data_IF_914388801639
#
_entry.id   IF_914388801639
#
_cell.length_a   1.000
_cell.length_b   1.000
_cell.length_c   1.000
_cell.angle_alpha   90.00
_cell.angle_beta   90.00
_cell.angle_gamma   90.00
#
_symmetry.space_group_name_H-M   'P 1'
#
loop_
_entity.id
_entity.type
_entity.pdbx_description
1 polymer ?
#
# COMPACT_ATOMS: atom_id res chain seq x y z
N UNK A 1 -4.56 -12.59 -26.29
CA UNK A 1 -5.28 -11.40 -26.03
C UNK A 1 -5.34 -10.84 -26.30
N UNK A 2 -6.26 -9.98 -26.82
CA UNK A 2 -6.12 -8.46 -27.05
C UNK A 2 -4.82 -7.41 -26.67
N UNK A 3 -4.44 -6.35 -27.05
CA UNK A 3 -3.39 -5.86 -26.60
C UNK A 3 -4.22 -4.69 -25.31
N UNK A 4 -3.36 -4.72 -24.63
CA UNK A 4 -3.73 -4.15 -23.31
C UNK A 4 -4.15 -2.39 -23.65
N UNK A 5 -3.62 -2.02 -24.95
CA UNK A 5 -3.91 -1.06 -25.68
C UNK A 5 -5.23 -0.72 -26.19
N UNK A 6 -5.83 -1.72 -26.73
CA UNK A 6 -7.27 -1.52 -27.44
C UNK A 6 -8.20 -1.33 -26.21
N UNK A 7 -8.63 -0.01 -26.49
CA UNK A 7 -10.04 0.12 -25.93
C UNK A 7 -11.37 -0.60 -26.33
N UNK A 8 -12.19 -1.14 -25.31
CA UNK A 8 -12.70 -2.04 -26.08
C UNK A 8 -13.91 -1.42 -27.17
N UNK A 9 -14.84 -2.10 -27.93
CA UNK A 9 -16.04 -1.72 -28.32
C UNK A 9 -17.21 -0.95 -27.46
N UNK A 10 -17.00 -1.08 -26.22
CA UNK A 10 -18.04 -0.96 -24.92
C UNK A 10 -17.27 0.46 -24.50
N UNK A 11 -16.05 0.40 -24.01
CA UNK A 11 -15.01 1.37 -23.80
C UNK A 11 -15.10 2.97 -24.33
N UNK A 12 -15.05 2.70 -26.26
CA UNK A 12 -15.39 3.50 -27.00
C UNK A 12 -16.48 4.20 -26.87
N UNK A 13 -17.57 3.30 -27.19
CA UNK A 13 -19.22 3.96 -26.79
C UNK A 13 -19.29 5.10 -25.64
N UNK A 14 -19.08 4.42 -24.42
CA UNK A 14 -18.74 4.95 -23.28
C UNK A 14 -18.51 6.90 -23.43
N UNK A 15 -16.74 6.84 -23.93
CA UNK A 15 -16.26 7.62 -24.04
C UNK A 15 -16.75 8.77 -24.82
N UNK A 16 -17.51 8.09 -26.47
CA UNK A 16 -18.36 9.10 -26.90
C UNK A 16 -19.81 9.20 -26.10
N UNK A 17 -20.83 8.60 -25.29
CA UNK A 17 -21.63 9.43 -24.51
C UNK A 17 -21.55 10.04 -23.58
N UNK A 18 -20.30 10.17 -22.74
CA UNK A 18 -19.74 10.94 -21.57
C UNK A 18 -18.45 11.04 -21.85
N UNK A 19 -18.15 12.39 -23.23
CA UNK A 19 -17.21 13.12 -23.34
C UNK A 19 -16.25 13.71 -22.76
N UNK A 20 -16.80 14.58 -21.79
CA UNK A 20 -16.71 15.46 -20.62
C UNK A 20 -17.41 15.06 -19.18
N UNK A 21 -16.72 13.56 -18.44
CA UNK A 21 -17.37 13.66 -17.25
C UNK A 21 -17.23 14.60 -16.29
N UNK A 22 -18.56 14.92 -15.33
CA UNK A 22 -18.76 15.55 -14.14
C UNK A 22 -17.44 14.93 -13.25
N UNK A 23 -17.62 13.30 -12.91
CA UNK A 23 -16.83 12.85 -11.98
C UNK A 23 -15.83 11.66 -12.54
N UNK A 24 -14.66 11.92 -12.26
CA UNK A 24 -13.60 10.38 -12.88
C UNK A 24 -13.66 10.15 -11.88
N UNK A 25 -13.43 8.50 -12.10
CA UNK A 25 -13.02 7.23 -10.99
C UNK A 25 -11.75 6.53 -11.79
N UNK A 26 -10.52 6.69 -11.07
CA UNK A 26 -9.36 6.60 -12.14
C UNK A 26 -8.02 5.58 -11.04
N UNK A 27 -7.80 4.44 -11.09
CA UNK A 27 -7.06 3.63 -10.46
C UNK A 27 -7.72 3.04 -8.97
N UNK A 28 -9.29 3.48 -8.95
CA UNK A 28 -9.99 2.85 -7.67
C UNK A 28 -9.96 1.44 -7.00
N UNK A 29 -9.26 1.06 -6.20
CA UNK A 29 -9.65 -0.24 -5.94
C UNK A 29 -10.56 -1.33 -5.38
N UNK A 30 -11.25 -1.47 -6.53
CA UNK A 30 -12.62 -1.75 -6.19
C UNK A 30 -13.11 -2.82 -7.63
N UNK A 31 -14.11 -3.47 -7.45
CA UNK A 31 -14.53 -4.61 -8.23
C UNK A 31 -15.13 -3.44 -9.50
N UNK A 32 -15.07 -4.04 -10.70
CA UNK A 32 -15.91 -3.81 -11.99
C UNK A 32 -17.52 -3.34 -11.48
N UNK A 33 -18.16 -4.02 -10.56
CA UNK A 33 -19.70 -4.08 -10.44
C UNK A 33 -19.25 -2.69 -9.42
N UNK A 34 -19.02 -3.19 -8.08
CA UNK A 34 -18.86 -1.61 -7.40
C UNK A 34 -18.83 -0.43 -7.64
N UNK A 35 -17.86 -0.33 -8.59
CA UNK A 35 -17.34 0.82 -9.76
C UNK A 35 -18.65 1.14 -10.74
N UNK A 36 -19.24 0.61 -10.74
CA UNK A 36 -21.06 0.90 -12.06
C UNK A 36 -21.71 1.35 -10.57
N UNK A 37 -21.70 0.79 -9.58
CA UNK A 37 -22.63 1.07 -8.86
C UNK A 37 -21.64 2.55 -8.10
N UNK A 38 -20.78 2.65 -7.64
CA UNK A 38 -20.28 4.35 -7.23
C UNK A 38 -20.29 5.11 -8.37
N UNK A 39 -20.45 4.65 -10.03
CA UNK A 39 -20.46 5.86 -10.96
C UNK A 39 -22.26 5.85 -10.71
N UNK A 40 -23.38 5.37 -10.64
CA UNK A 40 -23.97 6.02 -10.52
C UNK A 40 -24.75 6.44 -8.92
N UNK A 41 -24.09 5.88 -8.08
CA UNK A 41 -24.21 6.32 -7.12
C UNK A 41 -23.72 8.40 -7.22
N UNK A 42 -22.75 8.46 -7.90
CA UNK A 42 -22.27 9.77 -7.74
C UNK A 42 -23.13 10.79 -9.19
N UNK A 43 -23.90 9.82 -9.95
CA UNK A 43 -24.82 10.65 -11.14
C UNK A 43 -24.03 10.80 -12.47
N UNK A 44 -22.80 9.69 -12.55
CA UNK A 44 -22.01 9.93 -13.25
C UNK A 44 -21.95 8.41 -14.45
N UNK A 45 -22.12 8.54 -15.97
CA UNK A 45 -21.91 7.51 -16.61
C UNK A 45 -20.49 6.31 -16.24
N UNK A 46 -20.13 5.35 -16.03
CA UNK A 46 -19.29 4.50 -16.07
C UNK A 46 -18.42 4.83 -17.26
N UNK A 47 -16.65 5.45 -16.77
CA UNK A 47 -15.86 5.21 -18.00
C UNK A 47 -14.68 4.79 -17.19
N UNK A 48 -13.62 4.26 -18.13
CA UNK A 48 -12.06 3.33 -17.76
C UNK A 48 -11.71 4.65 -18.13
N UNK A 49 -10.47 5.10 -17.25
CA UNK A 49 -9.67 5.49 -17.30
C UNK A 49 -8.61 4.84 -17.18
N UNK A 50 -7.35 5.19 -18.49
CA UNK A 50 -6.02 4.43 -18.95
C UNK A 50 -5.08 5.44 -19.12
N UNK A 51 -4.16 5.71 -18.30
CA UNK A 51 -3.10 6.11 -18.05
C UNK A 51 -1.63 5.56 -18.14
N UNK A 52 -1.77 4.90 -19.73
CA UNK A 52 -0.92 3.99 -19.77
C UNK A 52 -0.43 4.90 -21.25
N UNK A 53 -0.60 6.00 -22.01
CA UNK A 53 0.48 5.99 -23.30
C UNK A 53 1.99 5.56 -23.05
N UNK A 54 3.10 5.04 -24.07
CA UNK A 54 4.24 4.60 -23.54
C UNK A 54 5.07 5.73 -23.77
N UNK A 55 5.88 6.05 -23.34
CA UNK A 55 7.00 7.74 -23.08
C UNK A 55 8.50 7.03 -23.10
N UNK A 56 8.68 7.76 -23.58
CA UNK A 56 10.25 7.75 -24.39
C UNK A 56 11.80 7.29 -23.37
N UNK A 57 12.01 6.24 -23.09
CA UNK A 57 13.44 6.32 -22.41
C UNK A 57 14.32 7.80 -23.18
N UNK A 58 14.31 8.15 -22.33
CA UNK A 58 15.50 9.59 -22.52
C UNK A 58 16.56 10.31 -22.38
N UNK A 59 17.61 9.72 -22.80
CA UNK A 59 18.77 10.07 -22.50
C UNK A 59 19.10 11.47 -21.60
N UNK A 60 19.62 11.23 -21.05
CA UNK A 60 20.68 12.52 -20.16
C UNK A 60 20.84 13.67 -20.91
N UNK A 61 20.22 14.89 -20.83
CA UNK A 61 21.51 15.93 -21.17
C UNK A 61 21.36 16.79 -20.24
N UNK A 62 23.08 17.23 -20.20
CA UNK A 62 24.15 17.76 -19.67
C UNK A 62 23.85 19.52 -19.63
N UNK A 63 23.37 19.74 -20.64
CA UNK A 63 23.31 21.41 -20.96
C UNK A 63 22.32 21.56 -19.82
N UNK A 64 21.22 20.72 -20.60
CA UNK A 64 19.57 20.54 -19.42
C UNK A 64 19.82 21.23 -18.31
N UNK A 65 20.56 19.88 -17.52
CA UNK A 65 21.04 20.09 -16.02
C UNK A 65 21.66 20.79 -16.01
N UNK A 66 22.43 21.27 -16.63
CA UNK A 66 24.04 22.61 -15.97
C UNK A 66 22.71 23.83 -15.74
N UNK A 67 21.88 24.01 -16.82
CA UNK A 67 20.95 25.61 -16.70
C UNK A 67 19.47 24.78 -15.88
N UNK A 68 19.48 23.70 -15.03
CA UNK A 68 18.53 23.72 -14.46
C UNK A 68 18.59 24.29 -12.45
N UNK A 69 18.20 25.56 -12.51
CA UNK A 69 18.81 26.31 -11.35
C UNK A 69 17.59 26.45 -10.35
N UNK A 70 17.73 26.24 -9.53
CA UNK A 70 16.68 26.57 -8.11
C UNK A 70 16.49 27.58 -7.67
N UNK A 71 15.76 28.80 -7.70
CA UNK A 71 15.81 29.80 -7.80
C UNK A 71 16.18 30.50 -6.59
N UNK A 72 17.09 30.28 -5.48
CA UNK A 72 16.98 30.77 -4.00
C UNK A 72 18.53 30.12 -3.69
N UNK A 73 19.16 31.43 -3.42
CA UNK A 73 20.94 31.08 -2.69
C UNK A 73 20.51 30.63 -1.46
N UNK A 74 21.02 29.72 -0.26
CA UNK A 74 21.46 28.94 0.59
C UNK A 74 22.78 29.30 1.20
N UNK A 75 23.38 29.86 2.09
CA UNK A 75 24.54 29.98 2.71
C UNK A 75 24.94 28.86 3.13
N UNK A 76 23.34 27.70 3.34
CA UNK A 76 23.92 26.43 4.02
C UNK A 76 24.37 25.59 2.85
N UNK A 77 25.55 24.98 3.39
CA UNK A 77 26.31 23.81 2.56
C UNK A 77 25.67 22.61 2.33
N UNK A 78 25.06 22.44 2.91
CA UNK A 78 23.99 21.33 2.54
C UNK A 78 22.95 21.56 1.95
N UNK A 79 22.31 22.65 1.78
CA UNK A 79 21.50 22.95 0.35
C UNK A 79 21.93 23.48 -0.63
N UNK A 80 23.44 23.94 -0.80
CA UNK A 80 24.08 23.59 -2.34
C UNK A 80 24.36 22.22 -2.62
N UNK A 81 24.89 21.72 -1.62
CA UNK A 81 25.19 20.06 -2.03
C UNK A 81 23.80 19.50 -2.59
N UNK A 82 22.61 19.49 -1.74
CA UNK A 82 21.63 19.39 -2.47
C UNK A 82 20.52 19.50 -3.91
N UNK A 83 21.03 20.92 -3.72
CA UNK A 83 21.11 21.48 -5.49
C UNK A 83 21.46 20.95 -6.83
N UNK A 84 22.84 20.28 -6.21
CA UNK A 84 23.71 19.82 -7.72
C UNK A 84 23.63 18.58 -7.35
N UNK A 85 22.58 18.17 -6.54
CA UNK A 85 22.23 16.20 -6.49
C UNK A 85 21.10 16.35 -7.44
N UNK A 86 20.11 17.19 -6.70
CA UNK A 86 19.20 17.21 -7.97
C UNK A 86 18.95 17.26 -9.15
N UNK A 87 19.47 18.51 -9.77
CA UNK A 87 20.14 18.15 -11.44
C UNK A 87 20.65 17.02 -11.93
N UNK A 88 21.50 16.61 -11.21
CA UNK A 88 22.10 15.53 -11.41
C UNK A 88 21.22 13.96 -11.53
N UNK A 89 20.45 14.11 -10.37
CA UNK A 89 19.86 12.79 -9.90
C UNK A 89 18.37 12.93 -10.49
N UNK A 90 18.09 13.77 -10.82
CA UNK A 90 16.67 14.14 -11.51
C UNK A 90 16.36 12.78 -12.40
N UNK A 91 15.19 12.13 -12.19
CA UNK A 91 14.70 11.36 -13.58
C UNK A 91 14.21 11.67 -14.47
N UNK A 92 15.01 11.65 -15.97
CA UNK A 92 14.86 11.89 -17.05
C UNK A 92 13.21 12.16 -17.50
N UNK A 93 12.37 11.68 -17.20
CA UNK A 93 10.97 12.24 -17.21
C UNK A 93 10.49 13.52 -17.23
N UNK A 94 11.02 14.01 -15.66
CA UNK A 94 10.49 15.31 -14.84
C UNK A 94 11.60 16.57 -16.23
N UNK A 95 12.68 16.43 -16.46
CA UNK A 95 13.13 17.43 -17.03
C UNK A 95 13.62 16.93 -18.68
N UNK A 96 13.93 16.20 -19.55
CA UNK A 96 14.13 16.01 -20.77
C UNK A 96 13.05 15.30 -21.18
N UNK A 97 12.09 14.78 -20.84
CA UNK A 97 10.87 13.79 -21.28
C UNK A 97 9.85 14.43 -20.60
N UNK A 98 10.06 15.57 -20.16
CA UNK A 98 8.41 16.63 -19.24
C UNK A 98 7.78 16.98 -20.65
N UNK A 99 8.39 17.18 -21.54
CA UNK A 99 7.28 18.22 -23.12
C UNK A 99 6.97 16.79 -23.56
N UNK A 100 7.09 15.39 -23.63
CA UNK A 100 6.55 14.58 -24.25
C UNK A 100 5.91 13.93 -23.26
N UNK A 101 5.69 14.02 -22.05
CA UNK A 101 4.71 13.49 -21.06
C UNK A 101 3.43 14.86 -20.92
N UNK A 102 3.85 16.23 -21.19
CA UNK A 102 2.45 16.90 -21.02
C UNK A 102 2.30 16.97 -22.28
N UNK A 103 2.67 16.69 -23.88
CA UNK A 103 2.01 16.61 -25.16
C UNK A 103 1.08 15.14 -24.90
N UNK A 104 1.45 14.17 -24.60
CA UNK A 104 0.92 12.89 -24.28
C UNK A 104 -0.41 13.19 -23.49
N UNK A 105 -0.41 13.86 -22.28
CA UNK A 105 -1.42 14.47 -21.47
C UNK A 105 -2.17 14.98 -22.15
N UNK A 106 -1.76 15.76 -23.18
CA UNK A 106 -2.85 16.86 -23.86
C UNK A 106 -3.53 16.17 -24.53
N UNK A 107 -3.07 14.96 -25.15
CA UNK A 107 -3.68 13.61 -26.79
C UNK A 107 -5.16 13.50 -25.92
N UNK A 108 -4.94 13.19 -24.58
CA UNK A 108 -6.12 12.63 -23.66
C UNK A 108 -7.13 13.63 -22.79
N UNK A 109 -6.78 14.66 -22.79
CA UNK A 109 -7.85 15.60 -22.45
C UNK A 109 -8.71 15.55 -22.83
N UNK A 110 -9.80 16.01 -21.74
CA UNK A 110 -11.10 16.17 -21.97
C UNK A 110 -11.46 17.77 -21.90
N UNK A 111 -12.67 17.95 -23.11
CA UNK A 111 -12.77 19.53 -23.21
C UNK A 111 -13.34 20.11 -22.16
N UNK A 112 -13.96 19.53 -20.85
CA UNK A 112 -14.26 20.18 -19.24
C UNK A 112 -13.97 19.76 -18.66
N UNK A 113 -13.39 20.32 -17.32
CA UNK A 113 -12.55 19.90 -16.24
C UNK A 113 -13.79 18.96 -15.89
N UNK A 114 -13.35 17.87 -14.77
CA UNK A 114 -14.27 17.20 -13.92
C UNK A 114 -14.58 18.16 -12.74
N UNK A 115 -15.37 17.74 -12.21
CA UNK A 115 -15.90 18.20 -10.85
C UNK A 115 -14.92 18.08 -9.48
N UNK A 116 -15.00 16.43 -9.78
CA UNK A 116 -14.20 15.79 -8.91
C UNK A 116 -13.54 14.64 -9.70
N UNK A 117 -12.31 13.98 -9.49
CA UNK A 117 -10.99 13.36 -9.55
C UNK A 117 -10.99 12.39 -8.47
N UNK A 118 -11.54 11.06 -8.25
CA UNK A 118 -11.28 10.43 -7.30
C UNK A 118 -10.07 9.29 -7.73
N UNK A 119 -9.29 8.56 -6.70
CA UNK A 119 -8.12 7.76 -7.63
C UNK A 119 -7.59 7.28 -5.88
N UNK A 120 -7.32 5.93 -5.60
CA UNK A 120 -6.57 5.15 -4.82
C UNK A 120 -5.44 5.12 -4.89
N UNK A 121 -4.51 5.30 -5.85
CA UNK A 121 -3.26 4.43 -6.05
C UNK A 121 -2.41 5.03 -7.66
N UNK A 122 -3.03 6.08 -7.99
CA UNK A 122 -2.57 7.21 -9.33
C UNK A 122 -1.48 8.21 -9.31
N UNK A 123 -1.80 8.05 -7.59
CA UNK A 123 -0.87 9.56 -7.35
C UNK A 123 0.34 8.91 -6.95
N UNK A 124 0.59 7.51 -6.72
CA UNK A 124 1.64 7.09 -5.86
C UNK A 124 2.50 6.30 -7.22
N UNK A 125 1.87 5.81 -8.25
CA UNK A 125 2.23 4.72 -9.50
C UNK A 125 2.52 5.57 -10.83
N UNK A 126 1.51 6.82 -11.46
CA UNK A 126 1.56 7.02 -12.58
C UNK A 126 1.70 8.51 -12.98
N UNK A 127 2.59 8.95 -13.74
CA UNK A 127 3.29 10.12 -13.97
C UNK A 127 2.21 10.98 -14.91
N UNK A 128 1.80 10.07 -15.72
CA UNK A 128 0.87 10.83 -16.96
C UNK A 128 -0.61 11.30 -16.20
N UNK A 129 -1.40 10.47 -15.05
CA UNK A 129 -2.08 11.05 -14.18
C UNK A 129 -1.57 12.28 -12.97
N UNK A 130 -0.73 11.95 -12.56
CA UNK A 130 0.00 13.12 -11.71
C UNK A 130 -0.20 14.38 -12.82
N UNK A 131 0.48 14.54 -14.03
CA UNK A 131 0.30 15.49 -14.86
C UNK A 131 -1.26 15.98 -15.26
N UNK A 132 -2.10 14.69 -15.82
CA UNK A 132 -3.30 15.08 -16.13
C UNK A 132 -4.40 15.72 -15.22
N UNK A 133 -4.33 15.00 -14.21
CA UNK A 133 -4.99 15.79 -12.26
C UNK A 133 -4.42 16.91 -12.24
N UNK A 134 -3.25 17.19 -11.87
CA UNK A 134 -2.60 18.75 -11.89
C UNK A 134 -3.31 19.93 -12.88
N UNK A 135 -3.32 19.57 -14.32
CA UNK A 135 -3.52 20.89 -15.18
C UNK A 135 -5.40 20.65 -14.73
N UNK A 136 -5.92 20.21 -14.54
CA UNK A 136 -7.27 20.14 -13.88
C UNK A 136 -7.66 20.57 -12.67
N UNK A 137 -6.90 20.35 -11.65
CA UNK A 137 -6.76 21.11 -10.68
C UNK A 137 -6.82 22.41 -10.56
N UNK A 138 -5.51 22.54 -11.10
CA UNK A 138 -4.96 24.29 -10.97
C UNK A 138 -6.28 25.10 -12.17
N UNK A 139 -6.72 24.49 -13.21
CA UNK A 139 -7.17 25.65 -14.32
C UNK A 139 -8.68 25.31 -14.13
N UNK A 140 -9.19 24.51 -13.06
CA UNK A 140 -10.63 23.93 -13.78
C UNK A 140 -11.37 24.13 -11.83
N UNK A 141 -10.58 24.09 -11.07
CA UNK A 141 -11.15 23.91 -10.06
C UNK A 141 -11.47 23.12 -9.36
N UNK A 142 -11.05 21.87 -10.09
CA UNK A 142 -11.45 20.82 -9.51
C UNK A 142 -10.71 20.01 -8.43
N UNK A 143 -11.81 19.34 -7.38
CA UNK A 143 -11.02 18.51 -6.43
C UNK A 143 -10.39 17.55 -6.39
N UNK A 144 -9.56 16.98 -6.00
CA UNK A 144 -8.78 15.89 -6.00
C UNK A 144 -9.00 15.07 -4.62
N UNK A 145 -9.51 14.37 -4.98
CA UNK A 145 -9.70 13.06 -3.03
C UNK A 145 -9.19 12.13 -3.91
N UNK A 146 -7.98 11.30 -2.54
CA UNK A 146 -7.63 10.14 -2.62
C UNK A 146 -8.18 9.44 -2.09
N UNK A 147 -8.06 7.71 -1.80
CA UNK A 147 -8.02 7.39 -0.66
C UNK A 147 -7.24 6.06 -0.34
N UNK A 148 -6.62 5.70 1.21
CA UNK A 148 -5.64 4.96 1.20
C UNK A 148 -5.61 3.67 0.67
N UNK A 149 -4.68 3.06 0.60
CA UNK A 149 -4.65 1.84 -0.57
C UNK A 149 -3.80 0.58 0.10
N UNK A 150 -3.16 1.04 1.15
CA UNK A 150 -2.54 -0.53 1.82
C UNK A 150 -2.20 0.30 3.25
N UNK A 151 -1.73 -0.71 4.23
CA UNK A 151 -2.16 -0.67 5.37
C UNK A 151 -0.55 0.73 6.28
N UNK A 152 -0.68 0.72 7.34
CA UNK A 152 0.06 1.68 8.01
C UNK A 152 0.02 3.19 7.95
N UNK A 153 -0.57 3.39 7.18
CA UNK A 153 -1.61 5.10 7.51
C UNK A 153 -1.83 5.57 8.48
N UNK A 154 -1.55 7.01 8.79
CA UNK A 154 -1.77 7.71 10.03
C UNK A 154 -1.06 6.75 11.38
N UNK A 155 -0.73 5.86 11.26
CA UNK A 155 0.01 5.05 12.56
C UNK A 155 1.45 5.15 13.27
N UNK A 156 2.15 5.73 11.80
CA UNK A 156 3.76 5.93 11.86
C UNK A 156 3.94 6.79 12.74
N UNK A 157 5.00 7.32 13.73
CA UNK A 157 5.94 8.19 14.50
C UNK A 157 6.32 9.21 13.22
N UNK A 158 7.22 8.50 12.82
CA UNK A 158 7.66 9.51 11.49
C UNK A 158 6.88 9.05 10.12
N UNK A 159 6.16 10.32 9.92
CA UNK A 159 5.35 10.33 8.61
C UNK A 159 6.14 9.83 7.77
N UNK A 160 5.74 8.93 6.11
CA UNK A 160 6.78 8.93 5.27
C UNK A 160 6.40 9.96 4.54
N UNK A 161 7.39 9.86 3.34
CA UNK A 161 7.35 11.17 2.46
C UNK A 161 6.05 11.24 1.50
N UNK A 162 5.84 9.92 1.20
CA UNK A 162 4.66 9.15 0.10
C UNK A 162 3.01 9.88 0.82
N UNK A 163 2.87 9.20 1.88
CA UNK A 163 1.93 10.00 2.86
C UNK A 163 1.61 11.51 2.75
N UNK A 164 3.02 12.03 3.26
CA UNK A 164 2.67 13.65 3.39
C UNK A 164 2.38 14.12 1.88
N UNK A 165 3.21 13.67 0.87
CA UNK A 165 2.92 14.32 -0.16
C UNK A 165 1.53 14.12 -0.76
N UNK A 166 1.11 12.87 -0.84
CA UNK A 166 -0.62 12.58 -1.36
C UNK A 166 -1.56 13.19 -0.18
N UNK A 167 -0.78 13.41 1.16
CA UNK A 167 -1.89 14.51 1.87
C UNK A 167 -1.83 15.73 1.20
N UNK A 168 -0.92 16.38 1.09
CA UNK A 168 -0.70 17.32 0.79
C UNK A 168 -1.20 18.04 -0.24
N UNK A 169 -1.20 17.41 -1.46
CA UNK A 169 -1.96 17.38 -2.44
C UNK A 169 -3.67 17.57 -2.72
N UNK A 170 -3.68 17.23 -1.79
CA UNK A 170 -5.46 16.41 -1.63
C UNK A 170 -6.69 17.77 -1.03
N UNK A 171 -7.82 17.53 -1.55
CA UNK A 171 -8.49 17.88 -0.85
C UNK A 171 -9.63 17.65 0.15
N UNK A 172 -9.34 16.21 0.22
CA UNK A 172 -9.66 15.45 0.82
C UNK A 172 -9.19 14.12 0.71
N UNK A 173 -8.62 13.06 1.70
CA UNK A 173 -7.77 11.70 2.06
C UNK A 173 -8.64 10.96 2.57
N UNK A 174 -9.59 9.96 2.31
CA UNK A 174 -10.16 8.49 2.57
C UNK A 174 -9.49 8.01 3.30
N UNK A 175 -9.75 7.51 4.47
CA UNK A 175 -8.71 6.77 5.33
C UNK A 175 -9.45 4.98 5.62
N UNK A 176 -9.29 4.41 6.32
CA UNK A 176 -9.02 3.39 6.31
C UNK A 176 -9.60 2.99 8.01
N UNK A 177 -9.90 3.78 8.79
CA UNK A 177 -10.69 3.87 10.20
C UNK A 177 -10.06 5.28 10.32
N UNK A 178 -8.88 5.73 10.99
CA UNK A 178 -7.92 6.88 11.57
C UNK A 178 -8.53 8.24 10.98
N UNK A 179 -8.60 9.29 11.57
CA UNK A 179 -8.20 10.55 11.42
C UNK A 179 -7.76 11.91 12.04
N UNK A 180 -6.91 12.61 11.70
CA UNK A 180 -6.20 13.52 12.55
C UNK A 180 -7.03 14.53 12.66
N UNK A 181 -7.01 15.32 13.80
CA UNK A 181 -7.77 16.37 13.91
C UNK A 181 -6.76 17.77 13.01
N UNK A 182 -7.69 18.11 12.47
CA UNK A 182 -7.45 19.48 11.41
C UNK A 182 -6.82 19.07 10.50
N UNK A 183 -6.51 17.65 10.31
CA UNK A 183 -6.27 17.45 8.86
C UNK A 183 -7.63 16.71 7.67
N UNK A 184 -6.95 16.71 6.33
CA UNK A 184 -8.38 16.01 5.51
C UNK A 184 -9.10 15.33 5.58
N UNK A 185 -8.60 14.55 6.53
CA UNK A 185 -8.87 13.11 6.75
C UNK A 185 -10.09 12.51 6.97
N UNK A 186 -10.78 11.74 5.95
CA UNK A 186 -12.17 10.94 6.68
C UNK A 186 -12.31 9.56 6.62
N UNK A 187 -12.25 8.63 7.97
CA UNK A 187 -12.67 7.74 8.26
C UNK A 187 -13.94 7.20 6.94
N UNK A 188 -13.52 6.08 6.15
CA UNK A 188 -14.73 5.41 5.45
C UNK A 188 -14.46 3.86 5.52
N UNK A 189 -13.57 3.09 5.84
CA UNK A 189 -13.38 1.65 6.20
C UNK A 189 -12.43 1.22 5.13
N UNK A 190 -12.05 0.39 5.08
CA UNK A 190 -10.86 -0.68 4.05
C UNK A 190 -11.75 -0.40 2.67
N UNK A 191 -11.16 -0.24 1.85
CA UNK A 191 -11.36 0.13 0.18
C UNK A 191 -10.83 -0.79 -0.91
N UNK A 192 -10.26 -1.44 -0.25
CA UNK A 192 -9.82 -2.98 -0.82
C UNK A 192 -10.69 -4.23 -0.91
N UNK A 193 -10.56 -5.02 -1.49
CA UNK A 193 -10.84 -6.20 -1.96
C UNK A 193 -10.91 -6.90 -0.80
N UNK A 194 -12.29 -7.94 -0.21
CA UNK A 194 -12.17 -8.39 0.64
C UNK A 194 -12.42 -9.50 0.32
N UNK A 195 -11.47 -10.94 0.52
CA UNK A 195 -11.89 -12.53 0.20
C UNK A 195 -12.32 -12.99 1.37
N UNK A 196 -13.29 -13.22 1.84
CA UNK A 196 -13.22 -14.74 2.59
C UNK A 196 -12.74 -15.60 2.71
N UNK A 197 -11.98 -16.31 3.74
CA UNK A 197 -11.68 -17.21 3.46
C UNK A 197 -11.44 -18.23 4.85
N UNK A 198 -11.05 -19.71 5.08
CA UNK A 198 -11.23 -20.29 6.36
C UNK A 198 -9.76 -20.74 6.20
N UNK A 199 -9.23 -20.84 7.42
CA UNK A 199 -7.58 -21.53 7.70
C UNK A 199 -8.11 -22.94 7.70
N UNK A 200 -7.09 -23.40 7.01
CA UNK A 200 -6.75 -24.69 7.21
C UNK A 200 -6.42 -25.25 8.89
N UNK A 201 -6.83 -26.04 9.29
CA UNK A 201 -6.46 -26.25 11.01
C UNK A 201 -5.69 -27.12 10.89
N UNK A 202 -4.97 -28.27 10.11
CA UNK A 202 -4.25 -28.63 10.16
C UNK A 202 -2.82 -28.35 9.19
N UNK A 203 -2.68 -27.22 8.30
CA UNK A 203 -1.90 -26.55 7.82
C UNK A 203 -0.92 -26.15 8.59
N UNK A 204 0.54 -25.36 7.75
CA UNK A 204 1.34 -24.76 8.29
C UNK A 204 0.99 -23.58 8.68
N UNK A 205 2.51 -22.96 9.30
CA UNK A 205 3.13 -21.53 9.27
C UNK A 205 3.26 -20.87 8.79
N UNK A 206 2.71 -20.11 7.92
CA UNK A 206 2.95 -19.21 7.14
C UNK A 206 3.75 -17.87 7.93
N UNK A 207 5.22 -17.77 7.47
CA UNK A 207 6.05 -16.21 7.53
C UNK A 207 5.28 -15.48 6.56
N UNK A 208 4.95 -14.06 6.37
CA UNK A 208 4.68 -13.33 5.83
C UNK A 208 5.52 -11.67 5.86
N UNK A 209 6.77 -11.95 5.15
CA UNK A 209 7.46 -10.99 4.79
C UNK A 209 7.13 -9.52 4.21
N UNK A 210 7.37 -8.09 4.17
CA UNK A 210 7.30 -6.83 4.11
C UNK A 210 8.36 -6.92 2.48
N UNK A 211 8.23 -5.38 1.83
CA UNK A 211 9.01 -5.81 0.82
C UNK A 211 10.23 -5.28 1.26
N UNK A 212 11.28 -6.54 1.56
CA UNK A 212 13.11 -6.67 1.84
C UNK A 212 13.38 -5.70 0.67
N UNK A 213 14.07 -4.35 0.68
CA UNK A 213 15.02 -3.91 -0.07
C UNK A 213 16.52 -3.54 0.26
N UNK A 214 17.39 -3.22 -0.40
CA UNK A 214 18.76 -3.24 0.01
C UNK A 214 19.46 -2.01 0.72
N UNK A 215 18.11 -0.88 0.50
CA UNK A 215 18.65 0.45 0.51
C UNK A 215 17.08 0.98 1.41
N UNK A 216 17.27 1.82 2.49
CA UNK A 216 15.93 2.38 3.05
C UNK A 216 15.37 3.38 1.33
N UNK A 217 13.93 3.37 2.08
CA UNK A 217 13.49 4.59 0.63
C UNK A 217 13.02 5.17 1.50
N UNK A 218 12.52 5.61 2.73
CA UNK A 218 12.50 6.11 3.51
C UNK A 218 12.98 7.07 4.31
N UNK A 219 12.49 8.60 3.88
CA UNK A 219 13.29 9.48 5.07
C UNK A 219 12.93 9.76 6.48
N UNK A 220 13.72 9.93 7.01
CA UNK A 220 13.68 9.89 8.73
C UNK A 220 13.36 8.96 8.94
N UNK A 221 13.54 7.62 8.85
CA UNK A 221 13.70 6.35 9.36
C UNK A 221 14.14 5.02 8.46
N UNK A 222 14.77 3.79 8.87
CA UNK A 222 15.67 3.14 8.54
C UNK A 222 14.29 2.34 8.76
N UNK A 223 13.51 1.65 7.36
CA UNK A 223 12.51 0.82 7.31
C UNK A 223 12.63 -0.33 8.29
N UNK A 224 12.06 -1.06 8.86
CA UNK A 224 12.37 -2.45 9.30
C UNK A 224 13.11 -3.41 8.10
N UNK A 225 12.35 -3.57 6.90
CA UNK A 225 12.86 -4.39 5.74
C UNK A 225 13.94 -4.19 5.18
N UNK A 226 14.74 -3.10 5.45
CA UNK A 226 16.06 -2.90 5.26
C UNK A 226 17.20 -2.89 5.80
N UNK A 227 16.92 -3.61 6.63
CA UNK A 227 17.78 -3.37 8.59
C UNK A 227 18.79 -4.81 8.56
N UNK A 228 19.87 -5.03 8.61
CA UNK A 228 20.34 -6.58 8.94
C UNK A 228 19.73 -7.05 10.28
N UNK A 229 19.71 -6.49 11.16
CA UNK A 229 18.76 -6.94 12.39
C UNK A 229 17.53 -7.92 12.50
N UNK A 230 16.85 -7.43 11.09
CA UNK A 230 15.86 -7.64 10.37
C UNK A 230 15.70 -8.88 10.09
N UNK A 231 16.77 -9.28 9.52
CA UNK A 231 17.23 -11.01 9.30
C UNK A 231 17.88 -11.62 10.13
N UNK A 232 18.03 -11.01 11.42
CA UNK A 232 18.71 -12.03 12.53
C UNK A 232 17.29 -12.21 13.53
N UNK A 233 16.18 -11.37 13.34
CA UNK A 233 15.24 -11.80 14.47
C UNK A 233 14.56 -13.02 13.38
N UNK A 234 14.54 -12.64 12.30
CA UNK A 234 13.46 -13.67 11.13
C UNK A 234 14.42 -14.97 11.32
N UNK A 235 15.72 -14.76 11.45
CA UNK A 235 16.42 -15.97 11.58
C UNK A 235 16.09 -16.95 13.43
N UNK A 236 16.47 -15.73 14.45
CA UNK A 236 16.10 -16.33 15.56
C UNK A 236 14.48 -16.87 15.45
N UNK A 237 13.57 -16.00 15.26
CA UNK A 237 12.16 -16.88 15.15
C UNK A 237 12.05 -17.98 14.52
N UNK A 238 12.21 -18.65 13.81
CA UNK A 238 13.04 -19.99 12.91
C UNK A 238 13.96 -20.59 13.47
N UNK A 239 14.65 -20.42 14.18
CA UNK A 239 15.53 -21.07 15.22
C UNK A 239 14.88 -21.26 16.52
N UNK A 240 14.29 -20.93 16.97
CA UNK A 240 13.39 -20.94 18.49
C UNK A 240 12.34 -21.50 18.10
N UNK A 241 11.50 -22.25 17.16
CA UNK A 241 10.44 -22.44 17.14
C UNK A 241 10.57 -24.26 17.10
N UNK A 242 9.32 -24.68 17.83
CA UNK A 242 9.65 -26.26 18.34
C UNK A 242 10.04 -27.26 16.39
N UNK A 243 10.75 -27.96 16.63
CA UNK A 243 11.07 -28.73 15.54
C UNK A 243 9.68 -29.23 14.66
N UNK A 244 8.44 -29.80 15.44
CA UNK A 244 7.43 -30.52 14.76
C UNK A 244 6.69 -28.84 13.79
N UNK A 245 7.08 -27.77 14.77
CA UNK A 245 6.43 -27.02 14.07
C UNK A 245 7.14 -25.93 12.70
N UNK A 246 8.17 -25.57 12.97
CA UNK A 246 9.22 -25.36 12.22
C UNK A 246 9.71 -25.70 10.95
N UNK A 247 9.33 -27.36 11.16
CA UNK A 247 8.89 -28.34 9.78
C UNK A 247 7.91 -27.88 8.86
N UNK A 248 6.69 -27.58 9.50
CA UNK A 248 6.03 -27.09 8.75
C UNK A 248 5.54 -25.69 8.76
N UNK A 249 6.70 -24.58 8.26
CA UNK A 249 6.88 -23.42 8.25
C UNK A 249 7.04 -23.17 7.04
N UNK A 250 6.44 -21.97 6.74
CA UNK A 250 6.93 -21.63 4.93
C UNK A 250 7.08 -20.39 4.77
N UNK A 251 8.38 -19.15 4.58
CA UNK A 251 8.53 -18.01 4.46
C UNK A 251 8.39 -17.29 2.58
N UNK A 252 6.91 -16.60 3.07
CA UNK A 252 7.02 -15.98 2.20
C UNK A 252 7.08 -14.16 1.44
N UNK A 253 8.29 -13.99 0.79
CA UNK A 253 8.06 -12.49 0.64
C UNK A 253 7.00 -11.92 -0.27
N UNK A 254 6.88 -10.36 0.05
CA UNK A 254 6.41 -9.81 -0.75
C UNK A 254 5.76 -10.42 -2.25
N UNK A 255 7.16 -10.32 -2.60
CA UNK A 255 7.66 -10.46 -4.16
C UNK A 255 7.45 -11.63 -4.60
N UNK A 256 7.31 -12.37 -4.05
CA UNK A 256 7.79 -13.91 -4.24
C UNK A 256 6.91 -14.40 -5.81
N UNK A 257 6.54 -13.70 -6.65
CA UNK A 257 5.91 -14.18 -7.86
C UNK A 257 6.97 -13.32 -9.04
N UNK A 258 7.32 -12.34 -8.46
CA UNK A 258 8.22 -11.24 -9.24
C UNK A 258 9.49 -11.29 -9.74
N UNK A 259 9.38 -11.35 -11.16
CA UNK A 259 10.99 -10.89 -11.69
C UNK A 259 11.59 -10.09 -12.10
N UNK A 260 12.54 -9.72 -11.73
CA UNK A 260 13.40 -8.53 -12.13
C UNK A 260 13.03 -7.14 -11.32
N UNK A 261 12.62 -7.30 -9.93
CA UNK A 261 12.94 -6.04 -8.89
C UNK A 261 14.83 -5.84 -8.21
N UNK A 262 15.24 -4.85 -8.73
CA UNK A 262 16.90 -5.17 -8.40
C UNK A 262 16.79 -4.43 -7.27
N UNK A 263 15.75 -3.55 -6.91
CA UNK A 263 15.98 -3.00 -5.45
C UNK A 263 15.49 -3.91 -4.53
N UNK A 264 15.28 -5.42 -4.61
CA UNK A 264 14.57 -5.71 -3.39
C UNK A 264 15.40 -7.40 -3.53
N UNK A 265 15.13 -7.76 -2.60
CA UNK A 265 15.88 -8.93 -2.19
C UNK A 265 14.97 -10.31 -2.66
N UNK A 266 15.21 -11.31 -3.33
CA UNK A 266 14.35 -12.21 -4.51
C UNK A 266 14.10 -13.51 -3.37
N UNK A 267 13.13 -14.05 -3.68
CA UNK A 267 13.18 -15.57 -2.64
C UNK A 267 13.99 -16.47 -2.87
N UNK A 268 15.54 -16.61 -3.68
CA UNK A 268 16.58 -17.31 -3.31
C UNK A 268 17.25 -16.76 -2.28
N UNK A 269 17.43 -15.26 -2.62
CA UNK A 269 18.62 -14.67 -1.78
C UNK A 269 17.79 -14.81 0.28
N UNK A 270 16.21 -14.66 0.03
CA UNK A 270 15.85 -15.04 1.30
C UNK A 270 16.02 -16.44 1.74
N UNK A 271 15.92 -17.35 1.05
CA UNK A 271 16.62 -18.40 1.40
C UNK A 271 18.19 -19.01 1.75
N UNK A 272 18.69 -18.53 1.26
CA UNK A 272 20.00 -17.87 1.29
C UNK A 272 20.42 -17.32 2.94
N UNK A 273 19.70 -16.28 3.68
CA UNK A 273 19.88 -15.54 4.30
C UNK A 273 19.35 -16.85 5.45
N UNK A 274 18.32 -17.40 5.06
CA UNK A 274 17.32 -18.38 5.99
C UNK A 274 18.66 -19.76 6.51
N UNK A 275 19.70 -19.92 5.88
CA UNK A 275 20.41 -20.92 5.81
C UNK A 275 19.86 -21.96 4.82
N UNK A 276 18.77 -21.81 4.59
CA UNK A 276 18.03 -22.97 3.90
C UNK A 276 17.42 -23.94 4.84
N UNK A 277 16.96 -23.25 6.27
CA UNK A 277 15.85 -24.01 7.57
C UNK A 277 14.62 -24.47 7.19
N UNK A 278 14.17 -23.42 6.10
CA UNK A 278 12.71 -23.40 5.99
C UNK A 278 12.70 -23.23 4.25
N UNK A 279 11.45 -23.63 4.04
CA UNK A 279 11.56 -23.29 2.80
C UNK A 279 10.50 -22.02 2.59
N UNK A 280 10.74 -21.39 1.43
CA UNK A 280 10.40 -20.10 0.91
C UNK A 280 9.38 -20.42 -0.35
N UNK A 281 7.97 -20.13 -0.22
CA UNK A 281 7.00 -19.97 -0.82
C UNK A 281 7.54 -19.14 -2.08
N UNK A 282 7.66 -18.91 -3.30
CA UNK A 282 8.13 -18.35 -4.65
C UNK A 282 6.56 -18.10 -5.06
N UNK A 283 5.10 -18.14 -4.69
CA UNK A 283 4.00 -17.19 -5.13
C UNK A 283 3.72 -18.04 -5.91
N UNK A 284 3.60 -19.27 -6.23
CA UNK A 284 2.96 -19.81 -7.00
C UNK A 284 1.31 -19.86 -7.29
N UNK A 285 0.59 -19.41 -5.85
CA UNK A 285 -0.44 -18.95 -6.38
C UNK A 285 -0.41 -17.63 -5.13
N UNK A 286 -1.55 -17.18 -5.04
CA UNK A 286 -1.81 -15.91 -4.37
C UNK A 286 -1.66 -15.85 -2.94
N UNK A 287 -1.42 -14.85 -2.35
CA UNK A 287 -1.08 -14.54 -0.41
C UNK A 287 -2.54 -15.09 0.09
N UNK A 288 -4.20 -14.95 -0.38
CA UNK A 288 -4.91 -15.07 -0.10
C UNK A 288 -5.47 -16.56 -0.01
N UNK A 289 -4.68 -17.17 -0.67
CA UNK A 289 -4.96 -18.95 -1.22
C UNK A 289 -3.86 -20.22 -0.32
N UNK A 290 -2.61 -18.93 -0.22
CA UNK A 290 -1.31 -19.73 0.48
C UNK A 290 -2.34 -19.52 2.02
N UNK A 291 -2.29 -18.35 2.32
CA UNK A 291 -2.92 -18.60 3.87
C UNK A 291 -4.50 -19.25 4.34
N UNK A 292 -5.01 -19.29 3.40
CA UNK A 292 -6.00 -20.06 3.60
C UNK A 292 -5.59 -21.85 3.78
N UNK A 293 -4.52 -22.15 2.98
CA UNK A 293 -3.73 -23.47 3.21
C UNK A 293 -3.07 -23.78 4.36
N UNK A 294 -2.88 -22.59 5.21
CA UNK A 294 -1.89 -22.68 6.75
C UNK A 294 -3.16 -22.36 7.87
N UNK A 295 -2.49 -22.98 9.23
CA UNK A 295 -3.22 -22.61 10.36
C UNK A 295 -3.67 -21.34 10.83
N UNK A 296 -1.94 -20.87 10.82
CA UNK A 296 -2.06 -19.23 10.91
C UNK A 296 -0.99 -18.77 10.25
N UNK A 297 -0.82 -17.69 10.48
CA UNK A 297 0.45 -16.71 9.82
C UNK A 297 1.18 -16.05 10.75
N UNK A 298 2.65 -15.80 10.42
CA UNK A 298 3.30 -14.47 11.38
C UNK A 298 3.72 -13.41 10.32
N UNK A 299 2.89 -12.37 10.43
CA UNK A 299 3.68 -11.29 9.97
C UNK A 299 4.75 -10.02 10.21
N UNK A 300 5.60 -10.22 9.64
CA UNK A 300 6.60 -9.15 10.13
C UNK A 300 7.37 -7.66 9.79
N UNK A 301 5.64 -7.65 8.96
CA UNK A 301 5.83 -5.79 9.14
C UNK A 301 4.33 -5.45 9.19
N UNK A 302 4.50 -3.89 9.76
CA UNK A 302 3.18 -2.96 9.91
C UNK A 302 2.59 -2.42 8.51
N UNK A 303 2.45 -3.05 7.89
CA UNK A 303 1.34 -2.57 6.33
C UNK A 303 0.14 -3.58 5.81
N UNK A 304 -0.16 -3.79 5.10
CA UNK A 304 -1.27 -3.86 4.77
C UNK A 304 -1.66 -5.25 5.20
N UNK A 305 -0.85 -6.67 5.18
CA UNK A 305 -1.31 -7.51 6.04
C UNK A 305 -1.87 -8.01 7.51
N UNK A 306 -1.57 -7.61 8.09
CA UNK A 306 -2.07 -7.12 9.33
C UNK A 306 -3.43 -6.94 9.16
N UNK A 307 -3.94 -5.75 8.71
CA UNK A 307 -5.21 -5.11 9.47
C UNK A 307 -6.24 -6.30 8.19
N UNK A 308 -5.62 -6.73 6.77
CA UNK A 308 -6.38 -7.50 5.49
C UNK A 308 -7.07 -8.78 6.68
N UNK A 309 -5.86 -9.45 7.43
CA UNK A 309 -5.78 -10.58 8.18
C UNK A 309 -7.22 -10.61 9.44
N UNK A 310 -6.36 -9.65 10.24
CA UNK A 310 -7.73 -9.21 11.34
C UNK A 310 -8.76 -9.05 10.98
N UNK A 311 -8.91 -8.31 9.98
CA UNK A 311 -10.84 -7.95 9.49
C UNK A 311 -11.46 -9.19 8.79
N UNK A 312 -10.42 -10.26 8.09
CA UNK A 312 -11.21 -11.32 7.53
C UNK A 312 -11.33 -12.55 8.73
N UNK A 313 -10.47 -12.18 9.98
CA UNK A 313 -10.64 -13.03 11.28
C UNK A 313 -9.79 -14.12 10.93
N UNK A 314 -8.63 -14.25 9.99
CA UNK A 314 -7.33 -14.96 10.25
C UNK A 314 -6.77 -15.07 11.24
N UNK A 315 -6.24 -16.17 12.06
CA UNK A 315 -5.06 -15.65 12.78
C UNK A 315 -3.55 -15.61 12.66
N UNK A 316 -3.25 -14.43 13.42
CA UNK A 316 -2.10 -13.74 12.99
C UNK A 316 -1.80 -13.31 14.04
N UNK A 317 -0.56 -13.79 14.44
CA UNK A 317 0.94 -13.35 15.11
C UNK A 317 1.54 -12.00 14.14
N UNK A 318 1.36 -10.63 14.58
CA UNK A 318 1.96 -10.16 14.18
C UNK A 318 4.04 -9.54 14.74
N UNK A 319 4.80 -9.19 14.03
CA UNK A 319 6.26 -9.81 15.17
C UNK A 319 7.09 -8.75 14.31
N UNK A 320 7.49 -7.91 15.17
CA UNK A 320 8.68 -6.78 14.51
C UNK A 320 9.25 -6.25 15.40
N UNK A 321 10.80 -6.07 15.28
CA UNK A 321 11.71 -5.04 16.58
C UNK A 321 10.73 -3.23 16.42
N UNK A 322 10.33 -3.64 18.00
CA UNK A 322 9.83 -1.66 17.77
C UNK A 322 10.93 -0.86 17.81
N UNK A 323 12.05 -0.66 17.62
CA UNK A 323 12.82 0.24 17.22
C UNK A 323 12.84 0.65 15.79
N UNK A 324 12.04 -0.43 14.92
CA UNK A 324 12.09 0.22 14.00
C UNK A 324 10.24 0.48 13.06
N UNK A 325 9.49 0.09 14.40
CA UNK A 325 8.10 0.21 13.99
C UNK A 325 7.88 1.78 15.08
N UNK A 326 7.71 2.62 14.76
CA UNK A 326 7.61 3.47 15.87
C UNK A 326 5.98 4.37 15.74
N UNK A 327 5.26 4.02 16.66
CA UNK A 327 3.85 4.35 16.57
C UNK A 327 3.61 5.65 17.05
N UNK A 328 2.90 6.56 16.37
CA UNK A 328 2.32 7.86 17.14
C UNK A 328 1.82 7.41 18.60
N UNK A 329 1.50 8.01 19.77
CA UNK A 329 0.98 7.47 21.09
C UNK A 329 -0.72 7.25 20.90
N UNK A 330 -1.24 7.53 20.02
CA UNK A 330 -3.04 7.06 19.89
C UNK A 330 -2.70 5.58 18.94
N UNK A 331 -1.75 5.96 18.03
CA UNK A 331 -1.51 4.12 17.57
C UNK A 331 -0.91 3.19 18.80
N UNK A 332 -0.42 3.56 19.25
CA UNK A 332 0.81 2.66 20.27
C UNK A 332 -0.81 2.57 21.34
N UNK A 333 -1.37 3.14 21.98
CA UNK A 333 -2.72 2.95 22.85
C UNK A 333 -3.34 1.94 22.08
N UNK A 334 -3.67 1.69 20.91
CA UNK A 334 -4.64 0.53 20.53
C UNK A 334 -3.50 -1.08 20.08
N UNK A 335 -2.60 -0.74 19.32
CA UNK A 335 -1.33 -1.69 19.41
C UNK A 335 -1.00 -2.31 20.19
N UNK A 336 -1.29 -1.96 22.01
CA UNK A 336 -1.06 -2.11 23.00
C UNK A 336 -2.23 -3.29 23.67
N UNK A 337 -3.07 -3.26 23.04
CA UNK A 337 -4.30 -4.26 23.43
C UNK A 337 -3.79 -5.52 22.29
N UNK A 338 -3.58 -5.18 20.85
CA UNK A 338 -3.20 -6.79 20.30
C UNK A 338 -1.57 -7.06 21.40
N UNK A 339 -0.91 -6.25 22.36
CA UNK A 339 0.04 -6.99 22.54
C UNK A 339 -0.65 -7.28 24.12
N UNK A 340 -1.41 -7.17 24.47
CA UNK A 340 -2.12 -7.84 25.93
C UNK A 340 -3.01 -9.47 25.21
N UNK A 341 -3.60 -9.34 24.15
CA UNK A 341 -4.07 -10.28 23.54
C UNK A 341 -2.89 -11.45 22.54
N UNK A 342 -1.81 -10.97 22.95
CA UNK A 342 -0.34 -11.89 22.06
C UNK A 342 -0.89 -11.98 20.16
N UNK A 343 -1.50 -10.97 20.47
CA UNK A 343 -1.90 -11.24 18.73
C UNK A 343 -0.08 -10.30 18.24
N UNK A 344 -0.18 -9.41 18.96
CA UNK A 344 1.71 -8.57 18.73
C UNK A 344 2.82 -8.91 19.60
N UNK A 345 3.88 -9.49 19.20
CA UNK A 345 5.10 -9.63 19.80
C UNK A 345 6.25 -8.80 18.99
N UNK A 346 7.18 -8.46 19.70
CA UNK A 346 8.33 -7.58 19.87
C UNK A 346 9.87 -8.26 20.05
N UNK A 347 9.89 -9.43 20.40
CA UNK A 347 11.16 -10.61 19.99
C UNK A 347 10.31 -11.98 19.40
N UNK A 348 11.59 -12.45 18.88
CA UNK A 348 11.38 -13.95 18.45
C UNK A 348 10.66 -14.73 19.47
N UNK A 349 11.62 -14.82 20.47
CA UNK A 349 11.40 -15.98 21.62
C UNK A 349 10.18 -15.67 22.00
N UNK A 350 8.92 -14.51 22.60
CA UNK A 350 7.64 -13.88 22.88
C UNK A 350 6.58 -14.75 21.62
N UNK A 351 7.47 -14.29 20.31
CA UNK A 351 6.44 -14.64 19.01
C UNK A 351 6.40 -16.47 19.25
N UNK A 352 7.56 -17.35 19.08
CA UNK A 352 7.31 -18.49 18.95
C UNK A 352 6.98 -19.28 19.66
N UNK A 353 7.32 -18.88 21.00
CA UNK A 353 6.63 -19.16 22.62
C UNK A 353 5.25 -19.22 22.35
N UNK A 354 4.68 -18.36 22.10
CA UNK A 354 3.10 -18.05 21.89
C UNK A 354 2.85 -18.72 20.96
N UNK A 355 3.13 -19.35 19.47
CA UNK A 355 2.67 -20.53 18.49
C UNK A 355 2.71 -21.77 18.91
N UNK A 356 3.70 -21.62 19.78
CA UNK A 356 4.27 -23.38 19.92
C UNK A 356 2.91 -23.55 21.26
N UNK A 357 2.70 -22.52 22.51
CA UNK A 357 1.64 -22.55 23.31
C UNK A 357 0.17 -23.29 22.38
N UNK A 358 -0.26 -22.28 21.53
CA UNK A 358 -1.09 -22.37 20.49
C UNK A 358 -1.42 -23.02 19.51
N UNK A 359 -0.77 -23.94 19.50
CA UNK A 359 -0.21 -24.68 18.25
C UNK A 359 -1.03 -25.80 17.55
N UNK A 360 -1.74 -26.43 18.85
CA UNK A 360 -2.03 -27.63 18.32
C UNK A 360 -3.86 -27.23 18.82
N UNK A 361 -4.47 -25.87 19.17
CA UNK A 361 -5.84 -25.30 19.47
C UNK A 361 -5.23 -23.94 19.19
N UNK A 362 -5.11 -23.58 18.13
CA UNK A 362 -4.88 -21.84 17.53
C UNK A 362 -6.61 -21.59 17.64
N UNK A 363 -7.90 -22.09 17.67
CA UNK A 363 -8.97 -21.42 17.47
C UNK A 363 -9.52 -21.07 18.91
N UNK A 364 -8.78 -22.05 19.50
CA UNK A 364 -8.99 -21.65 21.05
C UNK A 364 -8.38 -19.71 21.27
N UNK A 365 -7.62 -19.72 21.85
CA UNK A 365 -6.66 -18.25 21.34
C UNK A 365 -7.31 -17.60 20.57
N UNK A 366 -7.83 -17.88 19.56
CA UNK A 366 -8.06 -16.72 18.17
C UNK A 366 -9.60 -16.58 18.17
N UNK A 367 -10.36 -17.27 18.81
CA UNK A 367 -11.58 -16.78 19.40
C UNK A 367 -12.30 -16.54 21.16
N UNK A 368 -11.03 -16.21 22.15
CA UNK A 368 -11.00 -15.48 23.08
C UNK A 368 -11.55 -13.97 23.11
N UNK A 369 -12.41 -13.95 24.42
CA UNK A 369 -13.07 -12.78 24.41
C UNK A 369 -11.75 -11.19 24.13
N UNK A 370 -10.78 -11.96 24.94
CA UNK A 370 -9.76 -11.10 24.49
C UNK A 370 -8.91 -10.71 23.24
N UNK A 371 -9.21 -11.98 22.52
CA UNK A 371 -8.48 -11.52 21.45
C UNK A 371 -9.58 -10.80 20.28
N UNK A 372 -10.69 -11.44 20.85
CA UNK A 372 -12.06 -10.79 19.78
C UNK A 372 -11.85 -9.39 20.13
N UNK A 373 -11.80 -8.80 21.26
CA UNK A 373 -11.98 -7.24 21.69
C UNK A 373 -10.63 -6.39 21.20
N UNK A 374 -9.48 -7.10 21.22
CA UNK A 374 -8.57 -6.78 20.69
C UNK A 374 -8.48 -5.95 18.93
N UNK A 375 -8.98 -7.42 18.10
CA UNK A 375 -9.37 -7.06 16.73
C UNK A 375 -10.32 -6.15 16.77
N UNK A 376 -11.30 -6.23 17.46
CA UNK A 376 -12.67 -5.07 16.88
C UNK A 376 -11.95 -3.98 17.33
N UNK A 377 -11.14 -3.80 18.16
CA UNK A 377 -10.47 -2.15 18.84
C UNK A 377 -9.83 -1.74 17.94
N UNK A 378 -9.04 -3.00 17.35
CA UNK A 378 -7.76 -2.55 16.34
C UNK A 378 -8.34 -2.24 14.27
N UNK A 379 -9.58 -3.19 14.65
CA UNK A 379 -10.13 -3.01 12.96
C UNK A 379 -11.17 -1.37 13.04
N UNK A 380 -12.15 -0.80 13.93
CA UNK A 380 -12.58 0.01 14.24
C UNK A 380 -11.59 1.33 13.83
N UNK A 381 -10.35 1.84 14.56
CA UNK A 381 -9.12 2.42 14.18
C UNK A 381 -8.55 2.34 12.79
N UNK A 382 -8.47 1.00 12.53
CA UNK A 382 -7.07 1.02 11.22
C UNK A 382 -7.97 -0.14 10.02
N UNK A 383 -8.84 -0.82 10.47
CA UNK A 383 -9.21 -1.62 9.09
C UNK A 383 -10.95 -1.79 9.08
N UNK A 384 -11.76 -0.37 9.62
CA UNK A 384 -12.93 -0.28 9.21
C UNK A 384 -14.16 -0.96 8.51
N UNK A 385 -14.44 -2.32 9.12
CA UNK A 385 -15.49 -2.98 8.12
C UNK A 385 -16.31 -1.71 7.54
N UNK A 386 -16.53 -1.86 6.00
CA UNK A 386 -18.05 -1.49 5.70
C UNK A 386 -18.81 -2.95 5.07
N UNK A 387 -20.34 -3.04 5.28
CA UNK A 387 -20.50 -3.72 4.24
C UNK A 387 -21.00 -3.80 2.77
N UNK A 388 -20.74 -2.19 2.34
CA UNK A 388 -20.76 -1.30 1.64
C UNK A 388 -19.70 -0.25 0.58
N UNK A 389 -18.59 -0.99 1.06
CA UNK A 389 -17.17 0.29 1.17
C UNK A 389 -17.40 0.95 -0.08
N UNK A 390 -18.16 0.47 -1.68
CA UNK A 390 -18.43 1.51 -2.94
C UNK A 390 -19.24 2.28 -2.12
N UNK A 391 -20.32 2.11 -1.15
CA UNK A 391 -21.22 2.91 -1.54
C UNK A 391 -21.19 4.33 -0.15
N UNK A 392 -20.02 3.51 0.77
CA UNK A 392 -19.67 4.23 1.46
C UNK A 392 -18.33 5.28 1.05
N UNK A 393 -17.74 5.03 0.53
CA UNK A 393 -16.85 5.73 -0.40
C UNK A 393 -17.84 6.73 -1.53
N UNK A 394 -18.57 6.54 -1.94
CA UNK A 394 -19.51 7.18 -3.30
C UNK A 394 -20.27 8.41 -2.40
N UNK A 395 -20.73 7.90 -1.13
CA UNK A 395 -21.52 8.65 -0.18
C UNK A 395 -20.29 10.09 0.81
N UNK A 396 -19.12 9.55 0.58
CA UNK A 396 -18.42 10.43 0.77
C UNK A 396 -17.54 11.26 -0.34
N UNK A 397 -18.01 11.05 -1.29
CA UNK A 397 -17.38 11.83 -2.40
C UNK A 397 -18.75 12.52 -3.36
N UNK A 398 -19.84 12.16 -2.58
CA UNK A 398 -20.84 13.15 -3.46
C UNK A 398 -21.01 14.50 -2.94
N UNK A 399 -20.65 14.93 -1.87
CA UNK A 399 -20.45 16.51 -1.90
C UNK A 399 -19.93 17.18 -2.51
N UNK A 400 -18.70 16.68 -3.61
CA UNK A 400 -18.01 17.18 -4.25
C UNK A 400 -18.25 17.31 -5.92
N UNK A 401 -19.59 16.68 -5.82
CA UNK A 401 -19.76 16.26 -7.31
C UNK A 401 -20.92 16.94 -8.33
#
# INVERSE_FOLDING_TARGET
>A
MPSPQTKSKLETFLAKISPNPKVVLAGVVQSKLALVVMHLRLRSLPRLWRFSSKLTAHQINAVARQNFNISKSSDVQFEKLLRELLATNLPTIYLEGFKELQDKVCESQIKRHPKLIFTNTLLHRNEQFKVWSAEHVVSGATKLISGQHGGGYGQKQCTPWTESYEISILDQFLTWGWSDIGQITIPVGVQSHQTYFTPDKYGGLLVVLGPVTRNSDDYGMICVQSNSSYFDYLKELINVLPEHISKQTYVRPKNASSIGKPARVSGQQISEILGGVVEVDLGSVGLNETLSRNRMSVVTYNETTIPTNLLAGYPTVAFWDPKYVRLTSTAATIYNELFKAKILHYTPESAARHIADVWENVDLWWTSDEVLQARETFCENFARHSKFPALVVAKALADYR
#
